data_IF_395804817590
#
_entry.id   IF_395804817590
#
_cell.length_a   1.000
_cell.length_b   1.000
_cell.length_c   1.000
_cell.angle_alpha   90.00
_cell.angle_beta   90.00
_cell.angle_gamma   90.00
#
_symmetry.space_group_name_H-M   'P 1'
#
loop_
_entity.id
_entity.type
_entity.pdbx_description
1 polymer ?
#
# COMPACT_ATOMS: atom_id res chain seq x y z
N UNK A 1 11.67 -32.03 6.21
CA UNK A 1 12.54 -31.40 5.88
C UNK A 1 12.11 -29.77 4.61
N UNK A 2 11.36 -29.98 3.81
CA UNK A 2 11.14 -29.09 2.94
C UNK A 2 9.59 -28.52 3.43
N UNK A 3 8.73 -29.62 4.16
CA UNK A 3 7.64 -28.80 4.58
C UNK A 3 7.52 -28.63 5.80
N UNK A 4 8.63 -28.62 6.98
CA UNK A 4 8.78 -28.13 7.59
C UNK A 4 9.42 -26.47 7.36
N UNK A 5 10.22 -26.76 6.34
CA UNK A 5 10.52 -25.04 6.17
C UNK A 5 9.33 -23.96 5.44
N UNK A 6 8.39 -24.88 4.76
CA UNK A 6 7.35 -24.06 4.44
C UNK A 6 6.55 -23.91 5.46
N UNK A 7 6.44 -24.80 5.96
CA UNK A 7 5.78 -24.41 7.60
C UNK A 7 6.09 -23.65 8.62
N UNK A 8 7.87 -23.61 8.91
CA UNK A 8 8.38 -22.61 9.47
C UNK A 8 8.02 -21.25 9.23
N UNK A 9 8.79 -21.22 7.76
CA UNK A 9 8.51 -19.80 6.82
C UNK A 9 7.38 -19.48 6.64
N UNK A 10 6.48 -19.96 6.44
CA UNK A 10 5.37 -19.14 5.08
C UNK A 10 4.16 -19.83 6.07
N UNK A 11 3.72 -20.87 6.66
CA UNK A 11 2.59 -21.34 7.30
C UNK A 11 2.00 -20.90 8.21
N UNK A 12 3.15 -20.99 9.16
CA UNK A 12 3.33 -20.89 10.84
C UNK A 12 3.16 -19.38 10.70
N UNK A 13 3.69 -18.36 10.35
CA UNK A 13 3.62 -16.91 10.73
C UNK A 13 2.34 -16.34 10.09
N UNK A 14 1.65 -16.58 8.98
CA UNK A 14 0.39 -17.18 8.66
C UNK A 14 -0.81 -17.11 9.75
N UNK A 15 -0.69 -18.62 10.10
CA UNK A 15 -1.62 -19.08 11.09
C UNK A 15 -1.76 -18.33 12.23
N UNK A 16 -0.06 -18.55 12.49
CA UNK A 16 0.08 -17.31 14.50
C UNK A 16 -0.14 -16.03 14.78
N UNK A 17 -0.32 -15.59 13.57
CA UNK A 17 -0.12 -14.19 12.98
C UNK A 17 1.20 -13.05 13.25
N UNK A 18 2.52 -14.30 13.04
CA UNK A 18 3.42 -13.66 13.55
C UNK A 18 4.09 -12.64 12.79
N UNK A 19 5.43 -11.66 13.41
CA UNK A 19 6.08 -11.16 12.23
C UNK A 19 6.95 -11.52 11.22
N UNK A 20 6.92 -10.76 9.78
CA UNK A 20 8.01 -11.13 9.00
C UNK A 20 8.82 -11.86 9.34
N UNK A 21 9.89 -12.82 8.77
CA UNK A 21 11.06 -13.01 9.00
C UNK A 21 11.67 -12.78 7.74
N UNK A 22 13.03 -13.16 7.73
CA UNK A 22 13.99 -12.87 6.69
C UNK A 22 13.74 -13.36 5.31
N UNK A 23 13.53 -14.82 5.17
CA UNK A 23 13.23 -15.73 3.97
C UNK A 23 11.95 -15.03 3.49
N UNK A 24 10.51 -14.99 4.35
CA UNK A 24 9.32 -14.78 3.47
C UNK A 24 8.86 -12.64 3.04
N UNK A 25 10.15 -12.44 3.58
CA UNK A 25 10.43 -10.89 3.44
C UNK A 25 11.07 -10.51 1.93
N UNK A 26 12.54 -11.53 2.14
CA UNK A 26 12.94 -11.66 0.68
C UNK A 26 12.15 -12.16 0.02
N UNK A 27 11.46 -13.35 -0.10
CA UNK A 27 10.97 -14.19 -0.91
C UNK A 27 9.35 -12.99 -1.53
N UNK A 28 8.77 -12.46 -0.56
CA UNK A 28 7.82 -11.44 -0.94
C UNK A 28 8.38 -10.29 -1.72
N UNK A 29 9.62 -9.53 -1.20
CA UNK A 29 10.45 -8.66 -1.93
C UNK A 29 10.65 -9.05 -3.84
N UNK A 30 11.15 -10.48 -3.86
CA UNK A 30 11.10 -10.97 -5.47
C UNK A 30 10.46 -11.32 -5.93
N UNK A 31 9.30 -12.06 -5.47
CA UNK A 31 7.96 -12.02 -6.31
C UNK A 31 7.38 -10.52 -6.83
N UNK A 32 7.66 -9.17 -6.12
CA UNK A 32 6.77 -8.13 -6.31
C UNK A 32 7.68 -7.61 -7.81
N UNK A 33 9.43 -8.16 -7.55
CA UNK A 33 10.29 -7.80 -9.04
C UNK A 33 9.54 -8.53 -9.84
N UNK A 34 9.28 -9.72 -9.61
CA UNK A 34 8.43 -10.99 -11.20
C UNK A 34 7.30 -10.09 -11.43
N UNK A 35 6.19 -10.01 -10.38
CA UNK A 35 5.30 -9.52 -10.60
C UNK A 35 4.83 -8.28 -11.75
N UNK A 36 5.94 -7.21 -11.05
CA UNK A 36 5.89 -5.83 -12.02
C UNK A 36 6.71 -6.48 -13.67
N UNK A 37 7.83 -7.30 -13.80
CA UNK A 37 8.41 -7.87 -14.73
C UNK A 37 7.10 -8.17 -16.07
N UNK A 38 6.49 -9.40 -15.48
CA UNK A 38 5.36 -10.08 -15.47
C UNK A 38 4.05 -9.03 -16.52
N UNK A 39 3.92 -7.94 -15.51
CA UNK A 39 2.82 -6.99 -15.82
C UNK A 39 3.45 -6.03 -16.67
N UNK A 40 4.50 -5.50 -16.56
CA UNK A 40 5.06 -4.77 -17.70
C UNK A 40 4.83 -5.55 -19.04
N UNK A 41 5.60 -6.62 -19.47
CA UNK A 41 5.32 -7.32 -20.25
C UNK A 41 4.12 -7.56 -20.91
N UNK A 42 2.98 -8.01 -20.25
CA UNK A 42 1.67 -7.80 -20.77
C UNK A 42 0.91 -6.71 -20.91
N UNK A 43 0.87 -5.89 -20.08
CA UNK A 43 0.20 -4.24 -20.24
C UNK A 43 1.06 -3.77 -21.27
N UNK A 44 2.78 -3.29 -21.58
CA UNK A 44 3.14 -3.02 -22.77
C UNK A 44 2.66 -3.40 -23.93
N UNK A 45 2.27 -5.12 -24.23
CA UNK A 45 1.47 -5.41 -25.34
C UNK A 45 0.10 -5.14 -25.90
N UNK A 46 -0.05 -4.70 -25.13
CA UNK A 46 -1.91 -4.01 -24.79
C UNK A 46 -1.96 -2.74 -25.59
N UNK A 47 -3.20 -3.01 -26.89
CA UNK A 47 -3.29 -2.04 -27.58
C UNK A 47 -4.65 -0.84 -26.83
N UNK A 48 -4.85 -1.77 -25.78
CA UNK A 48 -6.09 -0.67 -24.94
C UNK A 48 -6.01 0.11 -23.80
N UNK A 49 -4.90 -1.24 -22.85
CA UNK A 49 -4.59 -0.50 -21.28
C UNK A 49 -2.92 0.82 -21.82
N UNK A 50 -3.21 1.83 -21.32
CA UNK A 50 -2.29 2.15 -21.53
C UNK A 50 -1.39 2.57 -20.15
N UNK A 51 -0.43 2.54 -19.77
CA UNK A 51 0.46 2.62 -18.54
C UNK A 51 1.13 4.01 -18.46
N UNK A 52 0.41 4.79 -18.27
CA UNK A 52 0.22 6.26 -18.08
C UNK A 52 0.37 6.91 -16.57
N UNK A 53 0.48 7.92 -15.89
CA UNK A 53 0.00 8.86 -14.66
C UNK A 53 -1.14 8.29 -14.43
N UNK A 54 -2.35 8.18 -15.44
CA UNK A 54 -3.60 8.39 -15.37
C UNK A 54 -4.20 6.79 -14.93
N UNK A 55 -3.26 6.34 -15.53
CA UNK A 55 -3.49 4.45 -14.65
C UNK A 55 -3.40 4.38 -13.30
N UNK A 56 -2.01 5.03 -13.36
CA UNK A 56 -1.52 4.86 -11.98
C UNK A 56 -2.35 5.47 -10.64
N UNK A 57 -3.11 6.55 -11.32
CA UNK A 57 -3.81 7.41 -10.29
C UNK A 57 -5.14 6.87 -10.25
N UNK A 58 -6.05 5.79 -11.23
CA UNK A 58 -6.97 5.21 -11.06
C UNK A 58 -6.77 3.71 -10.51
N UNK A 59 -5.61 3.03 -10.26
CA UNK A 59 -5.24 2.32 -9.61
C UNK A 59 -5.29 2.67 -8.26
N UNK A 60 -4.29 3.41 -7.68
CA UNK A 60 -4.32 3.94 -6.61
C UNK A 60 -6.16 3.55 -5.42
N UNK A 61 -7.12 3.47 -5.97
CA UNK A 61 -8.74 3.28 -5.05
C UNK A 61 -8.15 1.71 -4.81
N UNK A 62 -7.56 0.69 -5.48
CA UNK A 62 -7.68 -0.42 -5.41
C UNK A 62 -6.14 -0.67 -4.01
N UNK A 63 -5.27 -0.09 -4.29
CA UNK A 63 -4.34 0.17 -3.50
C UNK A 63 -5.26 0.17 -1.74
N UNK A 64 -5.67 1.17 -1.81
CA UNK A 64 -6.54 1.61 -0.47
C UNK A 64 -7.29 0.60 -0.15
N UNK A 65 -8.15 -0.66 -1.05
CA UNK A 65 -8.82 -1.41 -0.93
C UNK A 65 -8.33 -2.53 -0.59
N UNK A 66 -6.81 -2.91 -0.43
CA UNK A 66 -6.14 -3.73 0.19
C UNK A 66 -5.38 -3.18 1.32
N UNK A 67 -5.38 -2.22 1.69
CA UNK A 67 -5.53 -1.61 3.41
C UNK A 67 -6.22 -2.01 3.77
N UNK A 68 -7.90 -1.75 3.49
CA UNK A 68 -9.32 -1.82 3.86
C UNK A 68 -9.74 -3.42 4.51
N UNK A 69 -8.95 -4.53 3.32
CA UNK A 69 -9.74 -5.50 3.63
C UNK A 69 -9.04 -6.72 4.20
N UNK A 70 -7.24 -6.14 4.49
CA UNK A 70 -6.38 -6.41 5.38
C UNK A 70 -7.00 -6.26 7.20
N UNK A 71 -7.59 -4.93 7.26
CA UNK A 71 -8.28 -4.70 8.71
C UNK A 71 -10.02 -5.21 8.54
N UNK A 72 -10.48 -6.13 7.48
CA UNK A 72 -11.19 -7.05 7.53
C UNK A 72 -10.83 -8.00 8.30
N UNK A 73 -9.86 -8.75 8.10
CA UNK A 73 -8.99 -9.37 8.67
C UNK A 73 -8.68 -9.72 9.98
N UNK A 74 -8.32 -8.50 10.26
CA UNK A 74 -7.87 -7.89 11.84
C UNK A 74 -9.16 -7.80 12.64
N UNK A 75 -9.99 -8.02 12.45
CA UNK A 75 -11.59 -7.29 13.07
C UNK A 75 -11.87 -8.75 13.08
N UNK A 76 -11.73 -10.07 12.63
CA UNK A 76 -12.00 -10.81 13.19
C UNK A 76 -13.27 -11.71 12.58
N UNK A 77 -13.58 -10.57 11.71
CA UNK A 77 -15.16 -11.02 11.11
C UNK A 77 -15.58 -12.33 10.32
N UNK A 78 -14.54 -12.38 9.65
CA UNK A 78 -13.83 -13.46 8.70
C UNK A 78 -13.70 -14.87 9.15
N UNK A 79 -14.03 -16.03 9.80
CA UNK A 79 -13.23 -17.32 10.42
C UNK A 79 -12.74 -18.02 9.24
N UNK A 80 -11.52 -18.97 9.38
CA UNK A 80 -10.98 -19.49 9.05
C UNK A 80 -11.96 -20.63 8.06
N UNK A 81 -11.65 -20.98 6.81
CA UNK A 81 -10.24 -20.83 6.33
C UNK A 81 -10.38 -19.39 5.45
N UNK A 82 -11.31 -18.83 5.24
CA UNK A 82 -11.75 -17.87 4.24
C UNK A 82 -10.64 -16.79 4.99
N UNK A 83 -10.43 -16.32 6.40
CA UNK A 83 -9.73 -15.22 6.57
C UNK A 83 -8.07 -15.30 5.63
N UNK A 84 -7.54 -16.49 5.69
CA UNK A 84 -6.29 -16.60 5.02
C UNK A 84 -6.25 -16.24 3.77
N UNK A 85 -7.46 -15.94 2.87
CA UNK A 85 -7.19 -15.01 1.82
C UNK A 85 -6.71 -13.52 1.72
N UNK A 86 -7.49 -13.00 3.11
CA UNK A 86 -6.54 -11.60 2.87
C UNK A 86 -5.26 -11.87 3.82
N UNK A 87 -4.80 -12.84 4.20
CA UNK A 87 -3.40 -12.34 4.73
C UNK A 87 -2.50 -12.47 3.78
N UNK A 88 -1.45 -11.91 3.79
CA UNK A 88 -0.13 -11.39 2.96
C UNK A 88 0.39 -12.78 2.93
N UNK A 89 0.56 -13.35 1.98
CA UNK A 89 0.78 -12.57 0.56
C UNK A 89 -0.40 -12.86 -0.56
N UNK A 90 -1.08 -13.75 0.00
CA UNK A 90 -2.70 -14.33 -0.24
C UNK A 90 -3.19 -13.14 -0.87
N UNK A 91 -4.06 -12.32 0.00
CA UNK A 91 -4.68 -11.02 -0.24
C UNK A 91 -3.68 -10.13 -1.91
N UNK A 92 -2.55 -10.26 -2.05
CA UNK A 92 -1.85 -9.62 -2.87
C UNK A 92 -3.14 -10.31 -4.41
N UNK A 93 -2.72 -11.89 -4.30
CA UNK A 93 -3.26 -12.39 -5.56
C UNK A 93 -4.63 -12.21 -5.90
N UNK A 94 -5.14 -12.29 -4.77
CA UNK A 94 -7.11 -11.69 -4.31
C UNK A 94 -7.38 -10.65 -5.29
N UNK A 95 -6.76 -9.12 -4.64
CA UNK A 95 -6.67 -7.89 -4.87
C UNK A 95 -6.23 -8.20 -6.32
N UNK A 96 -4.99 -8.35 -6.85
CA UNK A 96 -4.62 -8.55 -8.76
C UNK A 96 -5.81 -9.09 -9.07
N UNK A 97 -6.44 -10.37 -9.05
CA UNK A 97 -7.56 -11.13 -10.04
C UNK A 97 -8.81 -10.34 -9.80
N UNK A 98 -8.90 -9.22 -8.39
CA UNK A 98 -10.41 -8.37 -8.67
C UNK A 98 -9.78 -7.26 -9.44
N UNK A 99 -8.58 -6.63 -9.36
CA UNK A 99 -8.46 -5.12 -10.21
C UNK A 99 -8.20 -5.66 -11.44
N UNK A 100 -7.09 -6.82 -11.82
CA UNK A 100 -7.74 -7.12 -13.28
C UNK A 100 -8.74 -7.26 -13.73
N UNK A 101 -9.47 -8.19 -13.26
CA UNK A 101 -11.00 -8.37 -13.58
C UNK A 101 -11.65 -7.16 -13.88
N UNK A 102 -11.65 -6.23 -12.82
CA UNK A 102 -12.46 -5.36 -13.26
C UNK A 102 -11.38 -4.31 -14.78
N UNK A 103 -10.27 -4.26 -14.35
CA UNK A 103 -9.67 -3.35 -15.61
C UNK A 103 -9.98 -4.12 -16.99
N UNK A 104 -10.00 -5.33 -16.90
CA UNK A 104 -10.47 -6.39 -18.35
C UNK A 104 -11.52 -6.10 -18.69
N UNK A 105 -12.67 -5.96 -17.71
CA UNK A 105 -14.20 -5.70 -17.71
C UNK A 105 -14.23 -4.17 -18.47
N UNK A 106 -13.57 -3.06 -17.82
CA UNK A 106 -13.80 -2.20 -18.29
C UNK A 106 -13.17 -1.32 -19.50
N UNK A 107 -11.93 -2.08 -19.88
CA UNK A 107 -11.16 -1.86 -20.90
C UNK A 107 -11.98 -2.34 -22.41
N UNK A 108 -12.57 -3.60 -22.00
CA UNK A 108 -13.38 -4.62 -23.04
C UNK A 108 -15.21 -3.69 -23.21
N UNK A 109 -15.33 -2.89 -22.49
CA UNK A 109 -16.99 -1.97 -22.61
C UNK A 109 -16.37 -0.73 -23.19
N UNK A 110 -15.10 -0.71 -23.06
CA UNK A 110 -14.48 0.37 -23.53
C UNK A 110 -14.31 0.58 -25.12
N UNK A 111 -13.60 -0.64 -25.75
CA UNK A 111 -13.37 -1.12 -27.29
C UNK A 111 -14.54 -1.57 -28.06
N UNK A 112 -15.56 -1.84 -26.96
CA UNK A 112 -17.24 -1.98 -26.91
C UNK A 112 -17.98 -0.71 -27.56
N UNK A 113 -17.32 0.50 -27.19
CA UNK A 113 -17.96 1.42 -27.54
C UNK A 113 -18.97 1.88 -26.40
N UNK A 114 -19.33 0.99 -25.14
CA UNK A 114 -19.85 1.08 -23.95
C UNK A 114 -19.35 2.37 -23.09
N UNK A 115 -18.25 2.40 -22.97
CA UNK A 115 -17.76 3.85 -22.36
C UNK A 115 -17.05 4.29 -22.94
N UNK A 116 -16.76 5.68 -22.83
CA UNK A 116 -16.26 6.54 -23.30
C UNK A 116 -14.87 6.79 -22.33
N UNK A 117 -14.73 6.45 -21.32
CA UNK A 117 -13.79 6.34 -20.41
C UNK A 117 -13.36 5.22 -19.88
N UNK A 118 -12.88 4.35 -20.04
CA UNK A 118 -12.64 3.09 -19.27
C UNK A 118 -12.00 3.44 -17.81
N UNK A 119 -10.80 4.58 -18.21
CA UNK A 119 -9.99 4.42 -17.17
C UNK A 119 -10.97 5.31 -15.84
N UNK A 120 -11.93 6.15 -16.21
CA UNK A 120 -12.49 6.82 -15.28
C UNK A 120 -13.74 5.81 -14.48
N UNK A 121 -14.11 4.86 -15.29
CA UNK A 121 -15.06 3.96 -14.57
C UNK A 121 -14.48 2.68 -14.26
N UNK A 122 -12.99 2.41 -14.16
CA UNK A 122 -11.95 1.56 -13.13
C UNK A 122 -12.18 2.08 -12.11
N UNK A 123 -11.69 3.29 -12.00
CA UNK A 123 -11.06 4.06 -10.85
C UNK A 123 -12.37 4.31 -9.92
N UNK A 124 -13.49 4.64 -10.73
CA UNK A 124 -14.94 4.54 -9.89
C UNK A 124 -15.24 3.13 -9.29
N UNK A 125 -15.10 2.29 -10.18
CA UNK A 125 -15.22 0.82 -9.35
C UNK A 125 -14.33 0.62 -8.11
N UNK A 126 -12.97 1.07 -7.98
CA UNK A 126 -12.18 1.27 -6.65
C UNK A 126 -12.81 1.88 -6.28
N UNK A 127 -12.90 3.25 -6.30
CA UNK A 127 -13.55 3.84 -5.32
C UNK A 127 -14.74 3.30 -4.70
N UNK A 128 -15.90 2.89 -5.29
CA UNK A 128 -17.01 2.77 -4.72
C UNK A 128 -16.97 1.27 -4.15
N UNK A 129 -15.69 0.37 -4.54
CA UNK A 129 -15.38 -0.89 -3.52
C UNK A 129 -15.00 -0.50 -2.13
N UNK A 130 -13.73 0.91 -2.19
CA UNK A 130 -13.49 1.23 -0.85
C UNK A 130 -14.88 1.50 0.17
N UNK A 131 -15.47 2.30 -0.39
CA UNK A 131 -17.11 2.79 -0.13
C UNK A 131 -17.21 1.59 0.58
N UNK A 132 -17.90 0.90 -0.27
CA UNK A 132 -18.48 -0.65 0.58
C UNK A 132 -17.58 -0.67 2.00
N UNK A 133 -16.78 -1.43 1.37
CA UNK A 133 -15.36 -2.13 2.80
C UNK A 133 -15.36 -0.84 4.06
N UNK A 134 -15.09 0.03 3.88
CA UNK A 134 -15.16 1.04 4.35
C UNK A 134 -16.59 1.00 5.47
N UNK A 135 -17.51 1.30 4.87
CA UNK A 135 -18.76 1.88 5.40
C UNK A 135 -19.12 0.54 6.64
N UNK A 136 -18.89 -0.99 6.29
CA UNK A 136 -18.88 -2.34 6.62
C UNK A 136 -17.76 -2.34 8.26
N UNK A 137 -16.25 -1.82 7.79
CA UNK A 137 -15.33 -0.93 9.26
C UNK A 137 -16.28 0.12 9.80
N UNK A 138 -16.88 0.85 9.27
CA UNK A 138 -17.43 1.58 10.62
C UNK A 138 -18.45 1.01 11.20
N UNK A 139 -19.63 0.28 10.42
CA UNK A 139 -20.30 -0.70 11.22
C UNK A 139 -19.88 -0.93 12.48
N UNK A 140 -18.96 -2.22 11.98
CA UNK A 140 -18.26 -2.46 13.21
C UNK A 140 -17.92 -1.39 14.02
N UNK A 141 -17.14 -0.50 13.80
CA UNK A 141 -16.24 0.05 15.05
C UNK A 141 -17.77 0.40 15.57
N UNK A 142 -18.79 1.46 15.34
CA UNK A 142 -20.18 1.43 15.82
C UNK A 142 -20.79 0.40 16.73
N UNK A 143 -20.59 -0.67 16.20
CA UNK A 143 -21.30 -1.87 16.70
C UNK A 143 -20.77 -2.47 18.33
N UNK A 144 -19.24 -2.27 18.32
CA UNK A 144 -18.12 -2.46 19.19
C UNK A 144 -18.32 -1.23 20.36
N UNK A 145 -18.48 -0.27 19.63
CA UNK A 145 -18.18 0.86 20.34
C UNK A 145 -16.52 1.60 20.37
N UNK A 146 -15.63 1.06 19.26
CA UNK A 146 -14.17 1.17 19.55
C UNK A 146 -14.06 2.11 17.98
N UNK A 147 -14.91 3.44 17.98
CA UNK A 147 -14.41 4.29 16.74
C UNK A 147 -13.57 5.25 17.46
N UNK A 148 -11.95 5.34 17.13
CA UNK A 148 -11.01 6.81 17.30
C UNK A 148 -11.34 7.28 16.50
N UNK A 149 -11.78 8.27 16.06
CA UNK A 149 -12.03 9.57 14.97
C UNK A 149 -10.68 10.68 14.96
N UNK A 150 -10.89 10.62 16.45
CA UNK A 150 -9.71 11.42 16.74
C UNK A 150 -7.71 11.18 16.24
N UNK A 151 -7.82 9.58 16.61
CA UNK A 151 -6.50 8.96 16.13
C UNK A 151 -6.54 9.03 14.88
N UNK A 152 -7.84 8.73 13.51
CA UNK A 152 -7.38 9.07 12.56
C UNK A 152 -7.32 10.61 12.36
N UNK A 153 -7.71 11.48 12.80
CA UNK A 153 -7.41 12.88 12.52
C UNK A 153 -6.09 13.52 12.77
N UNK A 154 -5.26 12.48 13.61
CA UNK A 154 -3.82 12.73 14.46
C UNK A 154 -3.02 12.08 13.36
N UNK A 155 -3.21 10.76 12.71
CA UNK A 155 -2.89 9.94 12.00
C UNK A 155 -2.53 10.84 10.61
N UNK A 156 -3.89 11.24 9.96
CA UNK A 156 -3.77 11.86 8.56
C UNK A 156 -3.09 13.33 8.95
N UNK A 157 -3.40 14.02 10.32
CA UNK A 157 -2.87 15.09 10.39
C UNK A 157 -1.24 15.46 10.43
N UNK A 158 -0.57 14.27 10.36
CA UNK A 158 0.87 13.99 10.71
C UNK A 158 1.28 13.43 9.39
N UNK A 159 0.38 12.69 8.75
CA UNK A 159 1.24 12.16 7.52
C UNK A 159 0.83 13.35 6.27
N UNK A 160 -0.14 14.12 6.36
CA UNK A 160 0.33 15.53 5.68
C UNK A 160 1.14 16.45 6.19
N UNK A 161 1.19 16.84 7.38
CA UNK A 161 2.34 17.87 7.61
C UNK A 161 3.48 17.55 7.15
N UNK A 162 4.01 15.97 7.67
CA UNK A 162 5.11 15.41 7.01
C UNK A 162 5.59 15.71 5.74
N UNK A 163 4.48 15.53 4.84
CA UNK A 163 4.42 15.20 3.15
C UNK A 163 4.27 16.53 2.75
N UNK A 164 4.20 17.14 3.08
CA UNK A 164 3.91 19.19 2.81
C UNK A 164 5.57 19.61 3.14
N UNK A 165 5.97 19.01 4.43
CA UNK A 165 7.31 19.40 5.11
C UNK A 165 8.70 18.90 3.88
N UNK A 166 8.62 17.47 3.72
CA UNK A 166 9.67 16.40 2.85
C UNK A 166 8.93 17.21 1.49
N UNK A 167 7.67 17.44 1.27
CA UNK A 167 7.68 17.96 -0.60
C UNK A 167 8.25 19.43 -0.74
N UNK A 168 8.07 20.42 0.28
CA UNK A 168 8.82 21.33 1.00
C UNK A 168 10.11 21.95 0.55
N UNK A 169 11.16 20.57 1.06
CA UNK A 169 12.37 20.28 1.49
C UNK A 169 12.76 20.11 -0.10
N UNK A 170 12.25 19.00 -0.67
CA UNK A 170 12.78 18.70 -1.76
C UNK A 170 12.23 19.57 -2.55
N UNK A 171 11.49 20.20 -2.69
CA UNK A 171 11.06 21.38 -4.04
C UNK A 171 11.39 22.59 -4.12
N UNK A 172 11.73 23.07 -2.69
CA UNK A 172 12.34 24.57 -2.76
C UNK A 172 13.88 24.68 -2.34
N UNK A 173 14.27 23.23 -1.32
CA UNK A 173 15.48 23.37 -1.24
C UNK A 173 16.42 22.94 -1.92
N UNK A 174 16.11 21.75 -2.42
CA UNK A 174 16.70 20.92 -3.22
C UNK A 174 16.82 21.21 -4.48
N UNK A 175 16.13 22.09 -4.87
CA UNK A 175 15.42 22.54 -6.30
C UNK A 175 14.49 21.32 -6.97
N UNK A 176 14.36 20.23 -6.33
CA UNK A 176 13.30 19.26 -7.66
C UNK A 176 12.76 19.67 -7.87
N UNK A 177 12.36 20.35 -9.20
CA UNK A 177 10.94 20.40 -9.69
C UNK A 177 10.08 19.21 -10.18
N UNK A 178 10.82 18.53 -10.22
CA UNK A 178 9.87 16.96 -10.99
C UNK A 178 9.23 16.48 -9.75
N UNK A 179 9.36 16.68 -8.82
CA UNK A 179 8.60 16.39 -7.05
C UNK A 179 6.76 16.80 -7.45
N UNK A 180 6.78 17.78 -7.93
CA UNK A 180 5.59 18.19 -8.64
C UNK A 180 4.38 17.42 -8.76
N UNK A 181 5.36 16.05 -9.94
CA UNK A 181 4.24 15.22 -10.18
C UNK A 181 3.77 14.34 -9.22
N UNK A 182 1.40 14.78 -9.34
CA UNK A 182 1.32 14.25 -8.22
C UNK A 182 1.58 12.67 -7.97
N UNK A 183 2.35 12.23 -9.04
CA UNK A 183 2.48 10.20 -8.64
C UNK A 183 3.88 10.57 -7.23
N UNK A 184 4.74 11.44 -7.82
CA UNK A 184 5.63 11.45 -6.48
C UNK A 184 4.98 12.21 -5.38
N UNK A 185 3.57 13.11 -5.14
CA UNK A 185 2.70 13.31 -4.05
C UNK A 185 2.35 12.04 -3.71
N UNK A 186 2.06 11.43 -4.63
CA UNK A 186 0.94 9.57 -3.38
C UNK A 186 2.48 8.89 -3.35
N UNK A 187 3.30 9.06 -3.74
CA UNK A 187 4.15 8.60 -2.93
C UNK A 187 4.54 8.53 -1.63
N UNK A 188 5.28 10.16 -1.51
CA UNK A 188 5.57 10.73 -0.65
C UNK A 188 4.29 10.79 0.67
N UNK A 189 3.08 10.68 0.07
CA UNK A 189 2.00 10.44 1.14
C UNK A 189 2.01 9.45 1.44
N UNK A 190 2.26 8.11 0.75
CA UNK A 190 1.77 6.62 1.45
C UNK A 190 3.04 6.56 2.31
N UNK A 191 3.81 6.90 1.92
CA UNK A 191 5.14 6.44 2.61
C UNK A 191 5.30 7.18 4.18
N UNK A 192 5.05 8.56 3.88
CA UNK A 192 5.18 9.12 4.82
C UNK A 192 4.19 9.16 5.81
N UNK A 193 2.66 8.69 5.28
CA UNK A 193 1.26 8.23 6.50
C UNK A 193 1.73 6.87 6.99
N UNK A 194 2.68 6.19 6.25
CA UNK A 194 3.01 4.68 6.98
C UNK A 194 3.73 4.95 8.16
N UNK A 195 4.70 5.73 7.83
CA UNK A 195 5.07 5.86 8.95
C UNK A 195 4.74 6.77 10.46
N UNK A 196 3.45 7.51 9.93
CA UNK A 196 2.96 8.54 11.13
C UNK A 196 2.12 7.65 11.76
N UNK A 197 1.37 6.41 10.95
CA UNK A 197 0.59 5.28 11.51
C UNK A 197 1.35 4.31 12.37
N UNK A 198 2.68 4.11 12.10
CA UNK A 198 3.55 3.36 12.49
C UNK A 198 3.76 4.22 14.23
N UNK A 199 4.29 5.22 14.25
CA UNK A 199 5.21 5.97 14.88
C UNK A 199 4.10 6.26 16.53
N UNK A 200 2.40 6.74 15.41
CA UNK A 200 1.86 6.89 16.68
C UNK A 200 1.24 5.57 16.93
N UNK A 201 1.06 4.49 16.55
CA UNK A 201 0.66 2.96 17.24
C UNK A 201 1.71 2.96 18.36
N UNK A 202 2.91 2.55 18.27
CA UNK A 202 3.88 2.21 19.05
C UNK A 202 4.10 3.32 20.10
N UNK A 203 4.12 4.60 19.77
CA UNK A 203 4.87 5.22 20.90
C UNK A 203 3.13 6.21 21.38
N UNK A 204 2.64 5.98 20.72
CA UNK A 204 1.27 7.49 21.42
C UNK A 204 -0.28 6.38 21.52
N UNK A 205 -0.22 5.23 20.66
CA UNK A 205 -1.48 5.00 21.17
C UNK A 205 -1.86 3.91 22.24
N UNK A 206 -2.86 3.68 22.89
CA UNK A 206 -3.31 3.42 24.18
C UNK A 206 -2.87 1.31 24.01
N UNK A 207 -3.31 1.27 23.14
CA UNK A 207 -3.00 -0.43 22.56
C UNK A 207 -2.10 -0.98 22.06
N UNK A 208 -1.09 -2.00 22.68
CA UNK A 208 -0.16 -2.38 21.97
C UNK A 208 0.18 -2.62 20.59
N UNK A 209 0.84 -1.62 19.67
CA UNK A 209 0.86 -1.90 18.71
C UNK A 209 2.54 -2.44 18.07
N UNK A 210 2.76 -3.73 16.98
CA UNK A 210 3.94 -4.00 16.71
C UNK A 210 4.15 -4.11 15.17
N UNK A 211 5.56 -3.21 15.08
CA UNK A 211 5.88 -3.37 13.43
C UNK A 211 6.21 -5.06 12.99
N UNK A 212 5.43 -5.21 12.34
CA UNK A 212 5.77 -6.41 11.95
C UNK A 212 7.08 -7.13 10.28
N UNK A 213 7.93 -5.25 9.84
CA UNK A 213 8.72 -5.88 9.14
C UNK A 213 10.26 -5.80 9.61
N UNK A 214 10.51 -7.02 9.72
CA UNK A 214 12.07 -7.16 10.01
C UNK A 214 12.94 -5.89 9.72
N UNK A 215 13.18 -5.05 9.06
CA UNK A 215 14.08 -3.98 8.97
C UNK A 215 13.71 -2.32 9.85
N UNK A 216 12.17 -2.51 9.83
CA UNK A 216 11.41 -1.34 10.71
C UNK A 216 11.48 -1.61 12.34
N UNK A 217 11.26 -3.13 12.81
CA UNK A 217 11.15 -3.74 14.09
C UNK A 217 12.33 -3.72 14.37
N UNK A 218 13.74 -4.35 13.57
CA UNK A 218 15.14 -3.80 14.03
C UNK A 218 15.55 -2.52 14.84
N UNK A 219 15.09 -1.37 14.20
CA UNK A 219 15.62 -0.17 13.90
C UNK A 219 14.78 0.64 15.07
N UNK A 220 13.77 0.44 15.37
CA UNK A 220 13.17 1.08 16.37
C UNK A 220 13.47 0.46 18.15
N UNK A 221 13.45 -1.41 17.90
CA UNK A 221 14.39 -1.48 19.02
C UNK A 221 15.49 -0.74 19.31
N UNK A 222 16.80 -0.95 18.15
CA UNK A 222 17.73 0.11 18.36
C UNK A 222 17.68 1.62 18.58
N UNK A 223 16.39 2.20 18.30
CA UNK A 223 16.32 3.78 19.00
C UNK A 223 15.57 3.79 19.46
N UNK A 224 14.88 2.81 19.99
CA UNK A 224 13.82 3.04 21.68
C UNK A 224 12.21 3.83 21.56
N UNK A 225 12.06 4.00 19.73
CA UNK A 225 11.17 4.79 19.45
C UNK A 225 10.56 4.52 18.01
N UNK A 226 9.75 4.78 17.80
CA UNK A 226 8.99 4.28 16.45
C UNK A 226 9.36 5.51 15.46
N UNK A 227 9.21 6.33 16.22
CA UNK A 227 9.10 7.99 15.30
C UNK A 227 11.23 7.63 14.59
N UNK A 228 11.65 6.39 14.33
CA UNK A 228 12.75 6.02 13.62
C UNK A 228 12.29 5.80 12.12
N UNK A 229 11.01 5.69 11.71
CA UNK A 229 11.02 5.44 10.72
C UNK A 229 10.60 6.28 9.54
N UNK A 230 10.61 7.44 10.43
CA UNK A 230 10.52 8.47 9.45
C UNK A 230 12.03 8.83 8.43
N UNK A 231 13.51 8.85 9.29
CA UNK A 231 14.65 8.64 8.92
C UNK A 231 14.47 7.75 7.91
N UNK A 232 14.22 6.42 8.51
CA UNK A 232 14.42 4.95 7.46
C UNK A 232 13.54 5.45 5.92
N UNK A 233 11.93 5.95 6.21
CA UNK A 233 11.38 6.37 4.84
C UNK A 233 12.34 7.53 3.81
N UNK A 234 12.70 8.57 4.73
CA UNK A 234 13.25 9.58 3.51
C UNK A 234 14.79 8.75 3.54
N UNK A 235 15.74 8.03 3.87
CA UNK A 235 16.74 7.27 3.15
C UNK A 235 16.51 6.92 2.32
N UNK A 236 15.39 6.22 1.84
CA UNK A 236 14.76 5.57 0.45
C UNK A 236 14.41 6.30 -0.46
N UNK A 237 13.14 7.18 -0.13
CA UNK A 237 12.07 8.08 -0.64
C UNK A 237 13.70 8.96 -1.41
N UNK A 238 14.42 9.76 -0.90
CA UNK A 238 15.36 10.69 -1.75
C UNK A 238 16.14 10.27 -2.55
N UNK A 239 17.07 9.14 -3.05
CA UNK A 239 17.54 8.59 -3.72
C UNK A 239 16.35 7.39 -4.42
N UNK A 240 15.42 6.98 -3.92
CA UNK A 240 14.27 5.95 -4.96
C UNK A 240 14.00 7.31 -5.87
N UNK A 241 13.76 8.55 -5.55
CA UNK A 241 12.91 9.62 -6.22
C UNK A 241 14.08 10.30 -7.05
N UNK A 242 14.96 10.55 -6.93
CA UNK A 242 16.45 10.29 -7.93
C UNK A 242 16.23 9.98 -8.53
N UNK A 243 16.61 8.53 -8.31
CA UNK A 243 16.34 7.13 -9.38
C UNK A 243 15.95 7.20 -10.24
N UNK A 244 14.21 7.07 -10.24
CA UNK A 244 13.63 6.92 -10.26
C UNK A 244 13.23 7.90 -11.60
N UNK A 245 13.82 9.53 -11.18
CA UNK A 245 13.92 10.64 -12.11
C UNK A 245 14.69 10.33 -13.51
N UNK A 246 15.91 9.88 -13.14
CA UNK A 246 16.91 9.38 -14.18
C UNK A 246 16.29 8.56 -15.00
N UNK A 247 15.59 7.59 -14.07
CA UNK A 247 15.03 6.14 -14.99
C UNK A 247 14.07 7.18 -15.37
N UNK A 248 12.94 7.97 -15.81
CA UNK A 248 12.16 8.67 -16.52
C UNK A 248 12.73 8.93 -18.16
N UNK A 249 13.53 9.42 -17.96
CA UNK A 249 14.40 10.39 -18.96
C UNK A 249 15.11 9.33 -19.49
N UNK A 250 15.34 7.98 -19.08
CA UNK A 250 16.49 7.46 -20.10
C UNK A 250 15.75 5.68 -20.57
N UNK A 251 14.83 5.34 -19.63
CA UNK A 251 14.17 4.12 -19.74
C UNK A 251 13.05 3.93 -20.30
N UNK A 252 12.05 3.30 -19.71
CA UNK A 252 10.86 2.55 -20.44
C UNK A 252 9.41 3.47 -19.54
N UNK A 253 8.84 3.90 -20.47
CA UNK A 253 7.66 5.24 -19.40
C UNK A 253 7.15 4.02 -19.13
N UNK A 254 6.55 2.87 -19.20
CA UNK A 254 5.50 2.04 -18.62
C UNK A 254 6.20 1.55 -17.48
N UNK A 255 7.44 0.83 -17.50
CA UNK A 255 8.27 0.46 -16.85
C UNK A 255 8.41 1.55 -15.37
N UNK A 256 8.87 2.81 -15.05
CA UNK A 256 8.74 3.74 -14.57
C UNK A 256 7.37 4.00 -13.81
N UNK A 257 6.45 3.91 -14.16
CA UNK A 257 5.11 4.16 -13.90
C UNK A 257 4.58 2.87 -12.93
N UNK A 258 5.29 1.56 -13.45
CA UNK A 258 4.77 0.08 -12.59
C UNK A 258 5.47 0.74 -11.31
N UNK A 259 6.96 0.56 -11.60
CA UNK A 259 7.89 1.07 -10.45
C UNK A 259 7.04 1.90 -9.05
N UNK A 260 7.14 3.24 -9.95
CA UNK A 260 6.11 4.00 -9.20
C UNK A 260 5.20 4.08 -8.42
N UNK A 261 4.64 2.91 -8.99
CA UNK A 261 2.90 2.39 -8.55
C UNK A 261 3.61 1.29 -7.85
N UNK A 262 4.47 0.18 -7.52
CA UNK A 262 4.97 -0.19 -6.66
C UNK A 262 5.23 0.11 -5.00
N UNK A 263 6.22 1.14 -5.56
CA UNK A 263 6.98 2.15 -4.77
C UNK A 263 5.47 2.53 -3.42
N UNK A 264 4.58 3.28 -4.49
CA UNK A 264 3.25 3.79 -3.88
C UNK A 264 2.61 2.95 -3.03
N UNK A 265 2.80 1.52 -3.94
CA UNK A 265 1.70 0.53 -2.81
C UNK A 265 2.22 -0.30 -1.86
N UNK A 266 3.72 -0.25 -1.49
CA UNK A 266 4.15 -0.63 -0.32
C UNK A 266 4.38 0.36 0.94
N UNK A 267 3.97 1.72 0.32
CA UNK A 267 4.07 2.16 1.48
C UNK A 267 2.08 2.83 1.73
N UNK A 268 1.41 2.68 1.04
CA UNK A 268 -0.12 3.30 0.85
C UNK A 268 -0.53 2.10 1.54
N UNK A 269 -0.65 1.01 1.40
CA UNK A 269 -1.49 -0.02 1.18
C UNK A 269 -1.39 -0.41 3.00
N UNK A 270 -0.38 -0.45 3.38
CA UNK A 270 0.24 -0.50 5.35
C UNK A 270 -0.31 0.68 5.70
N UNK A 271 -0.31 1.62 5.17
CA UNK A 271 -0.73 2.84 5.33
C UNK A 271 -1.66 3.10 6.34
N UNK A 272 -3.03 2.46 5.49
CA UNK A 272 -4.34 2.73 5.30
C UNK A 272 -4.54 1.04 6.57
N UNK A 273 -4.04 0.17 6.58
CA UNK A 273 -4.17 -1.04 7.04
C UNK A 273 -4.00 -0.52 8.91
N UNK A 274 -2.26 -0.07 8.75
CA UNK A 274 -2.23 0.25 10.42
C UNK A 274 -2.93 1.71 10.58
N UNK A 275 -2.98 2.57 9.72
CA UNK A 275 -4.31 4.01 10.69
C UNK A 275 -5.68 2.94 10.63
N UNK A 276 -6.51 2.86 10.11
CA UNK A 276 -7.67 1.78 10.06
C UNK A 276 -7.45 0.93 11.05
N UNK A 277 -6.81 -0.10 11.49
CA UNK A 277 -6.84 -0.77 12.36
C UNK A 277 -6.64 0.23 13.73
N UNK A 278 -6.00 0.90 14.10
CA UNK A 278 -5.93 1.64 15.42
C UNK A 278 -7.01 2.46 15.70
N UNK A 279 -7.88 3.41 14.54
CA UNK A 279 -9.24 3.74 14.53
C UNK A 279 -10.11 2.81 15.27
N UNK A 280 -10.31 1.54 15.06
CA UNK A 280 -11.12 0.39 15.62
C UNK A 280 -10.73 -0.36 16.65
N UNK A 281 -9.42 0.10 17.01
CA UNK A 281 -8.48 -0.61 18.42
C UNK A 281 -8.43 -2.49 18.26
N UNK A 282 -8.08 -2.83 17.09
CA UNK A 282 -7.63 -4.43 16.03
C UNK A 282 -6.50 -4.69 15.83
#
# INVERSE_FOLDING_TARGET
MIWDFIYKYYVDPIVYGQPYNIVDTLTYALLLIVAIYIIYRWLSRSAIVRVDSRFILATLPYVVLGGLLRVVEDTGMISPPWQYLLVTPLIYFVLFAFTVTVLVVCASAGKAGLVRDYARWYAVTGVLSCGVVAGLLVSFGLSNGVLALDVLGIILGLGVATTLLVYGVMRYLLGWRYVADPLYGALLFGQLLDASATSYGIDLHEIPYMEVHVVGSNLIELAGTAFVMFPLKLAVLFPGIWVLQHYREEGAPELWHLILLAMITVGLAPAVRNMVRMVLYV
#
